data_IF_133768292970
#
_entry.id   IF_133768292970
#
_cell.length_a   1.000
_cell.length_b   1.000
_cell.length_c   1.000
_cell.angle_alpha   90.00
_cell.angle_beta   90.00
_cell.angle_gamma   90.00
#
_symmetry.space_group_name_H-M   'P 1'
#
loop_
_entity.id
_entity.type
_entity.pdbx_description
1 polymer ?
#
# COMPACT_ATOMS: atom_id res chain seq x y z
N UNK A 1 5.60 -11.74 -1.67
CA UNK A 1 5.57 -10.49 -0.67
C UNK A 1 4.40 -10.10 -0.29
N UNK A 2 3.58 -9.78 0.75
CA UNK A 2 2.53 -9.12 1.04
C UNK A 2 2.05 -8.02 1.65
N UNK A 3 1.39 -7.18 0.87
CA UNK A 3 1.20 -5.80 1.87
C UNK A 3 1.96 -5.35 3.03
N UNK A 4 0.96 -6.26 4.10
CA UNK A 4 1.82 -6.15 5.43
C UNK A 4 3.43 -6.30 5.49
N UNK A 5 4.14 -6.93 4.53
CA UNK A 5 5.52 -7.04 4.65
C UNK A 5 5.99 -5.25 4.00
N UNK A 6 5.28 -4.90 3.14
CA UNK A 6 5.71 -3.29 2.35
C UNK A 6 5.44 -2.82 3.97
N UNK A 7 4.43 -2.41 4.38
CA UNK A 7 3.83 -1.66 5.33
C UNK A 7 4.86 -1.50 6.22
N UNK A 8 5.19 -2.88 6.63
CA UNK A 8 6.11 -2.74 8.07
C UNK A 8 7.36 -1.84 7.00
N UNK A 9 7.99 -2.04 6.37
CA UNK A 9 9.17 -1.52 5.90
C UNK A 9 9.03 -0.57 5.38
N UNK A 10 8.36 0.85 5.17
CA UNK A 10 8.10 1.71 4.58
C UNK A 10 8.10 3.10 5.97
N UNK A 11 8.56 3.85 5.72
CA UNK A 11 8.58 5.19 6.32
C UNK A 11 7.12 6.18 6.41
N UNK A 12 6.94 6.21 7.99
CA UNK A 12 5.53 6.47 8.21
C UNK A 12 5.18 8.00 7.71
N UNK A 13 6.23 8.54 6.86
CA UNK A 13 6.27 9.98 6.06
C UNK A 13 5.72 9.76 4.95
N UNK A 14 5.64 8.81 3.94
CA UNK A 14 4.93 8.53 2.86
C UNK A 14 3.82 8.12 2.89
N UNK A 15 3.23 8.52 1.59
CA UNK A 15 1.35 8.28 1.40
C UNK A 15 2.00 7.24 0.48
N UNK A 16 0.73 6.30 0.93
CA UNK A 16 0.49 5.34 0.46
C UNK A 16 -0.63 4.46 -0.73
N UNK A 17 -0.52 4.12 -1.74
CA UNK A 17 -2.35 3.31 -2.25
C UNK A 17 -1.83 2.39 -2.66
N UNK A 18 -2.76 1.22 -2.56
CA UNK A 18 -3.32 0.04 -3.02
C UNK A 18 -4.12 0.15 -3.95
N UNK A 19 -3.15 -0.46 -5.12
CA UNK A 19 -4.04 -0.36 -6.09
C UNK A 19 -4.74 -1.97 -6.54
N UNK A 20 -5.37 -2.21 -6.95
CA UNK A 20 -6.00 -3.58 -7.82
C UNK A 20 -7.55 -3.12 -8.73
N UNK A 21 -7.12 -3.50 -9.85
CA UNK A 21 -7.52 -3.51 -11.47
C UNK A 21 -7.41 -2.21 -11.55
N UNK A 22 -6.60 -1.40 -11.79
CA UNK A 22 -6.47 -0.11 -12.07
C UNK A 22 -7.59 0.66 -10.99
N UNK A 23 -7.87 0.69 -9.91
CA UNK A 23 -8.53 0.97 -9.12
C UNK A 23 -7.90 1.15 -7.77
N UNK A 24 -7.90 2.29 -6.65
CA UNK A 24 -7.13 2.89 -6.01
C UNK A 24 -8.51 2.67 -4.56
N UNK A 25 -7.98 1.06 -3.63
CA UNK A 25 -8.74 0.68 -3.17
C UNK A 25 -8.92 0.95 -1.77
N UNK A 26 -7.60 1.57 -1.19
CA UNK A 26 -7.13 1.98 0.05
C UNK A 26 -6.08 3.24 0.12
N UNK A 27 -5.71 4.32 0.96
CA UNK A 27 -4.47 4.90 1.10
C UNK A 27 -4.59 5.16 2.29
N UNK A 28 -3.12 5.16 2.77
CA UNK A 28 -2.59 5.37 3.96
C UNK A 28 -1.86 6.93 3.52
N UNK A 29 -1.92 8.12 4.90
CA UNK A 29 -1.58 9.05 4.99
C UNK A 29 -0.88 9.49 5.87
N UNK A 30 -0.07 8.40 6.64
CA UNK A 30 -0.14 8.52 8.10
C UNK A 30 -0.57 8.55 9.35
N UNK A 31 -2.12 9.07 9.13
CA UNK A 31 -3.35 9.30 9.90
C UNK A 31 -4.12 7.97 9.70
N UNK A 32 -4.33 7.61 8.28
CA UNK A 32 -5.61 6.77 8.44
C UNK A 32 -4.66 5.58 8.24
N UNK A 33 -5.13 3.92 8.73
CA UNK A 33 -4.30 2.81 8.92
C UNK A 33 -5.26 2.21 7.27
N UNK A 34 -4.36 1.34 6.75
CA UNK A 34 -4.77 0.81 5.45
C UNK A 34 -5.53 -0.58 6.57
N UNK A 35 -7.50 -0.87 6.07
CA UNK A 35 -7.50 -1.94 6.18
C UNK A 35 -7.10 -3.31 6.58
N UNK A 36 -7.16 -4.21 7.75
CA UNK A 36 -6.20 -4.94 8.01
C UNK A 36 -6.42 -6.36 7.18
N UNK A 37 -7.60 -6.62 6.35
CA UNK A 37 -8.25 -7.11 5.36
C UNK A 37 -7.09 -7.14 3.83
N UNK A 38 -6.51 -6.17 3.85
CA UNK A 38 -5.88 -5.78 2.63
C UNK A 38 -3.73 -6.45 3.13
N UNK A 39 -3.68 -6.81 4.53
CA UNK A 39 -2.41 -6.86 4.48
C UNK A 39 -2.04 -8.92 4.50
N UNK A 40 -2.54 -8.93 3.73
CA UNK A 40 -2.73 -10.85 3.41
C UNK A 40 -2.53 -10.74 2.04
N UNK A 41 -3.13 -9.39 1.04
CA UNK A 41 -3.08 -9.54 -0.28
C UNK A 41 -1.25 -9.68 -0.76
N UNK A 42 -1.67 -10.22 -1.72
CA UNK A 42 0.23 -10.74 -2.55
C UNK A 42 0.35 -9.47 -3.87
N UNK A 43 1.44 -8.81 -3.46
CA UNK A 43 2.03 -7.21 -3.61
C UNK A 43 2.44 -8.18 -5.35
N UNK A 44 2.07 -7.33 -6.43
CA UNK A 44 1.75 -7.74 -7.47
C UNK A 44 2.98 -6.51 -8.19
N UNK A 45 3.11 -5.36 -8.12
CA UNK A 45 4.24 -4.57 -8.46
C UNK A 45 4.18 -3.19 -7.61
N UNK A 46 5.02 -2.97 -7.56
CA UNK A 46 5.48 -1.55 -6.47
C UNK A 46 6.00 -0.28 -7.30
N UNK A 47 5.20 0.98 -7.47
CA UNK A 47 5.67 2.33 -8.40
C UNK A 47 6.24 2.91 -7.04
N UNK A 48 7.24 3.45 -6.87
CA UNK A 48 7.41 4.88 -6.37
C UNK A 48 7.61 5.46 -6.73
N UNK A 49 7.02 6.73 -6.64
CA UNK A 49 6.79 7.97 -7.02
C UNK A 49 6.63 8.96 -5.51
N UNK A 50 5.73 10.47 -5.74
CA UNK A 50 5.43 10.82 -4.79
C UNK A 50 4.46 10.47 -3.93
N UNK A 51 4.24 8.96 -4.19
CA UNK A 51 3.29 8.75 -3.51
C UNK A 51 3.46 7.15 -4.10
N UNK A 52 3.60 6.21 -3.24
CA UNK A 52 4.26 4.52 -3.52
C UNK A 52 2.96 3.80 -3.19
N UNK A 53 2.54 3.81 -4.69
CA UNK A 53 1.25 2.69 -5.60
C UNK A 53 1.98 0.98 -4.99
N UNK A 54 1.11 0.70 -4.34
CA UNK A 54 1.46 -1.02 -4.40
C UNK A 54 0.35 -1.63 -4.92
N UNK A 55 0.32 -2.57 -6.53
CA UNK A 55 -0.42 -2.95 -6.65
C UNK A 55 -0.69 -4.91 -6.36
N UNK A 56 -2.04 -5.22 -6.11
CA UNK A 56 -2.43 -6.15 -5.98
C UNK A 56 -3.30 -7.11 -6.78
#
# INVERSE_FOLDING_TARGET
>A
MTVDCILSSVNEALNIEIVKDNTVIATYDGRNSIPIVYNDMEVRKIIGANVLKIYV
#
